data_IF_846935781127
#
_entry.id   IF_846935781127
#
_cell.length_a   1.000
_cell.length_b   1.000
_cell.length_c   1.000
_cell.angle_alpha   90.00
_cell.angle_beta   90.00
_cell.angle_gamma   90.00
#
_symmetry.space_group_name_H-M   'P 1'
#
loop_
_entity.id
_entity.type
_entity.pdbx_description
1 polymer ?
#
# COMPACT_ATOMS: atom_id res chain seq x y z
N UNK A 1 -71.14 6.44 -43.81
CA UNK A 1 -71.72 6.98 -44.78
C UNK A 1 -70.88 7.19 -46.03
N UNK A 2 -71.30 7.30 -47.00
CA UNK A 2 -70.98 7.52 -48.16
C UNK A 2 -69.58 8.25 -48.92
N UNK A 3 -69.19 7.77 -49.84
CA UNK A 3 -69.39 7.38 -51.10
C UNK A 3 -68.19 7.82 -51.85
N UNK A 4 -67.57 6.54 -52.93
CA UNK A 4 -67.21 7.05 -54.13
C UNK A 4 -67.86 8.20 -54.83
N UNK A 5 -67.22 8.47 -56.06
CA UNK A 5 -67.03 7.95 -57.46
C UNK A 5 -65.92 8.30 -58.58
N UNK A 6 -65.47 7.41 -59.05
CA UNK A 6 -65.51 7.30 -60.80
C UNK A 6 -64.45 8.75 -61.09
N UNK A 7 -64.06 7.96 -62.17
CA UNK A 7 -63.70 9.03 -63.58
C UNK A 7 -62.27 8.46 -64.43
N UNK A 8 -63.15 7.73 -65.13
CA UNK A 8 -62.91 6.90 -66.62
C UNK A 8 -61.80 7.48 -67.41
N UNK A 9 -60.65 6.90 -67.97
CA UNK A 9 -60.93 6.59 -70.01
C UNK A 9 -59.13 7.27 -70.01
N UNK A 10 -58.42 6.45 -71.15
CA UNK A 10 -58.74 6.58 -72.06
C UNK A 10 -57.07 5.90 -72.58
N UNK A 11 -57.43 5.00 -73.53
CA UNK A 11 -55.98 3.80 -74.20
C UNK A 11 -55.06 4.68 -74.97
N UNK A 12 -53.92 4.92 -75.19
CA UNK A 12 -52.89 4.89 -76.39
C UNK A 12 -51.98 3.66 -76.01
N UNK A 13 -51.81 2.75 -77.58
CA UNK A 13 -51.10 1.62 -77.69
C UNK A 13 -49.29 2.60 -78.19
N UNK A 14 -48.51 2.25 -78.13
CA UNK A 14 -47.60 2.24 -78.71
C UNK A 14 -46.16 1.53 -78.47
N UNK A 15 -46.07 0.31 -79.22
CA UNK A 15 -44.65 -0.16 -79.82
C UNK A 15 -43.85 -0.43 -78.67
N UNK A 16 -43.28 -1.94 -79.33
CA UNK A 16 -42.17 -2.84 -78.51
C UNK A 16 -40.83 -2.09 -78.76
N UNK A 17 -40.27 -1.85 -77.76
CA UNK A 17 -38.79 -2.01 -77.98
C UNK A 17 -37.73 -2.80 -77.27
N UNK A 18 -38.04 -4.53 -77.15
CA UNK A 18 -37.21 -5.70 -76.62
C UNK A 18 -35.46 -4.96 -76.63
N UNK A 19 -35.15 -4.62 -75.60
CA UNK A 19 -33.79 -4.75 -75.18
C UNK A 19 -33.40 -5.65 -74.41
N UNK A 20 -32.79 -6.70 -74.42
CA UNK A 20 -32.28 -7.33 -73.59
C UNK A 20 -31.19 -7.05 -72.72
N UNK A 21 -31.57 -6.85 -71.84
CA UNK A 21 -30.44 -6.87 -70.64
C UNK A 21 -30.27 -7.80 -70.03
N UNK A 22 -28.66 -8.57 -70.21
CA UNK A 22 -28.72 -9.65 -69.42
C UNK A 22 -27.97 -8.85 -67.92
N UNK A 23 -28.57 -10.21 -66.91
CA UNK A 23 -28.40 -9.90 -65.38
C UNK A 23 -26.97 -9.40 -65.65
N UNK A 24 -26.40 -8.50 -65.31
CA UNK A 24 -25.37 -8.27 -64.15
C UNK A 24 -25.26 -9.17 -62.69
N UNK A 25 -24.92 -10.48 -62.71
CA UNK A 25 -24.56 -10.58 -61.32
C UNK A 25 -23.73 -10.04 -60.94
N UNK A 26 -23.68 -8.71 -59.96
CA UNK A 26 -22.68 -8.50 -58.91
C UNK A 26 -22.89 -9.16 -58.00
N UNK A 27 -21.92 -10.00 -57.84
CA UNK A 27 -21.86 -11.22 -56.80
C UNK A 27 -21.42 -9.86 -55.68
N UNK A 28 -22.43 -9.78 -54.82
CA UNK A 28 -22.23 -8.96 -53.27
C UNK A 28 -21.18 -10.09 -52.31
N UNK A 29 -19.83 -9.45 -52.66
CA UNK A 29 -19.11 -10.37 -51.57
C UNK A 29 -19.62 -9.81 -50.20
N UNK A 30 -20.50 -10.12 -49.66
CA UNK A 30 -20.42 -10.19 -47.89
C UNK A 30 -19.23 -10.34 -47.63
N UNK A 31 -18.51 -9.62 -47.07
CA UNK A 31 -17.46 -9.86 -46.28
C UNK A 31 -17.93 -9.77 -45.02
N UNK A 32 -17.00 -10.91 -44.21
CA UNK A 32 -17.87 -11.28 -43.19
C UNK A 32 -17.13 -10.13 -42.03
N UNK A 33 -18.39 -9.32 -41.47
CA UNK A 33 -18.56 -8.44 -40.51
C UNK A 33 -18.08 -8.65 -39.29
N UNK A 34 -18.60 -9.77 -38.95
CA UNK A 34 -18.67 -10.86 -37.83
C UNK A 34 -16.85 -11.17 -37.47
N UNK A 35 -16.56 -11.84 -38.22
CA UNK A 35 -15.66 -12.59 -37.88
C UNK A 35 -14.25 -11.76 -38.18
N UNK A 36 -14.40 -9.98 -38.27
CA UNK A 36 -13.79 -9.14 -38.31
C UNK A 36 -13.67 -8.23 -36.47
N UNK A 37 -15.19 -7.99 -36.11
CA UNK A 37 -15.35 -7.69 -35.16
C UNK A 37 -14.91 -8.73 -33.87
N UNK A 38 -14.89 -9.59 -33.91
CA UNK A 38 -15.07 -11.23 -32.77
C UNK A 38 -13.61 -11.26 -32.86
N UNK A 39 -12.71 -10.91 -33.87
CA UNK A 39 -11.09 -11.63 -33.67
C UNK A 39 -10.53 -9.94 -33.51
N UNK A 40 -11.09 -8.59 -33.52
CA UNK A 40 -11.00 -7.50 -32.61
C UNK A 40 -11.02 -7.41 -31.36
N UNK A 41 -12.52 -8.28 -31.14
CA UNK A 41 -12.61 -8.12 -29.30
C UNK A 41 -11.52 -8.97 -28.79
N UNK A 42 -11.53 -10.24 -29.26
CA UNK A 42 -10.29 -10.82 -28.76
C UNK A 42 -9.16 -10.65 -28.41
N UNK A 43 -8.57 -9.74 -29.64
CA UNK A 43 -7.27 -9.14 -29.30
C UNK A 43 -7.84 -7.87 -28.74
N UNK A 44 -8.41 -6.92 -28.37
CA UNK A 44 -8.94 -5.83 -27.33
C UNK A 44 -8.92 -6.49 -25.93
N UNK A 45 -9.35 -7.76 -25.62
CA UNK A 45 -9.61 -8.27 -24.61
C UNK A 45 -8.03 -9.16 -23.81
N UNK A 46 -6.88 -9.50 -24.81
CA UNK A 46 -5.92 -9.88 -24.28
C UNK A 46 -5.18 -8.98 -24.32
N UNK A 47 -4.85 -7.53 -24.95
CA UNK A 47 -4.15 -6.64 -24.76
C UNK A 47 -4.40 -6.08 -23.59
N UNK A 48 -5.74 -5.37 -22.97
CA UNK A 48 -6.40 -4.86 -21.77
C UNK A 48 -5.93 -5.82 -20.96
N UNK A 49 -6.20 -6.92 -20.80
CA UNK A 49 -5.64 -8.16 -19.48
C UNK A 49 -4.08 -8.56 -19.14
N UNK A 50 -3.84 -8.52 -20.64
CA UNK A 50 -2.25 -9.01 -20.17
C UNK A 50 -1.44 -8.33 -19.40
N UNK A 51 -1.52 -6.86 -19.04
CA UNK A 51 -0.47 -6.36 -18.43
C UNK A 51 -1.63 -5.83 -17.22
N UNK A 52 -2.81 -6.43 -17.06
CA UNK A 52 -3.69 -5.74 -15.65
C UNK A 52 -2.65 -6.17 -14.53
N UNK A 53 -2.70 -5.54 -12.91
CA UNK A 53 -2.57 -5.70 -11.91
C UNK A 53 -3.03 -5.38 -10.80
N UNK A 54 -3.90 -6.75 -10.56
CA UNK A 54 -4.66 -6.20 -9.02
C UNK A 54 -3.79 -5.94 -8.07
N UNK A 55 -3.98 -4.66 -7.06
CA UNK A 55 -3.49 -4.47 -6.09
C UNK A 55 -4.44 -4.66 -5.05
N UNK A 56 -4.38 -5.52 -4.02
CA UNK A 56 -5.03 -5.11 -2.50
C UNK A 56 -4.54 -4.15 -1.96
N UNK A 57 -5.28 -3.13 -1.70
CA UNK A 57 -4.96 -1.90 -0.81
C UNK A 57 -5.53 -1.81 0.67
N UNK A 58 -6.72 -1.60 0.61
CA UNK A 58 -7.43 -0.84 2.04
C UNK A 58 -8.72 -0.18 1.75
N UNK A 59 -9.06 0.38 2.87
CA UNK A 59 -10.45 0.88 3.51
C UNK A 59 -10.33 2.49 2.63
N UNK A 60 -11.21 3.13 2.04
CA UNK A 60 -11.62 4.14 1.38
C UNK A 60 -10.44 4.89 2.43
N UNK A 61 -10.66 5.40 3.13
CA UNK A 61 -10.11 6.29 4.45
C UNK A 61 -8.96 6.05 4.69
N UNK A 62 -8.48 5.10 4.36
CA UNK A 62 -6.86 4.29 5.00
C UNK A 62 -5.90 4.86 3.87
N UNK A 63 -4.79 4.84 4.55
CA UNK A 63 -3.63 4.93 3.77
C UNK A 63 -2.96 4.26 2.41
N UNK A 64 -3.65 3.16 2.71
CA UNK A 64 -3.00 2.01 1.62
C UNK A 64 -3.75 2.34 -0.09
N UNK A 65 -5.07 2.64 0.09
CA UNK A 65 -5.42 3.18 -1.09
C UNK A 65 -5.19 4.54 -1.48
N UNK A 66 -4.76 5.52 -0.92
CA UNK A 66 -3.95 6.33 -1.56
C UNK A 66 -2.68 6.39 -2.32
N UNK A 67 -1.80 5.48 -1.60
CA UNK A 67 -0.68 5.00 -2.29
C UNK A 67 -0.87 4.23 -3.66
N UNK A 68 -1.98 3.53 -3.57
CA UNK A 68 -2.32 2.34 -4.50
C UNK A 68 -2.79 3.29 -5.86
N UNK A 69 -3.44 4.12 -5.53
CA UNK A 69 -4.31 5.78 -6.53
C UNK A 69 -3.38 6.12 -7.06
N UNK A 70 -2.20 6.50 -6.08
CA UNK A 70 -1.21 7.68 -6.90
C UNK A 70 -0.15 6.51 -7.96
N UNK A 71 0.00 5.22 -7.45
CA UNK A 71 1.17 4.30 -8.49
C UNK A 71 -0.22 4.09 -9.80
N UNK A 72 -1.43 4.20 -9.82
CA UNK A 72 -2.13 3.75 -10.35
C UNK A 72 -1.94 4.82 -11.67
N UNK A 73 -2.43 6.07 -10.59
CA UNK A 73 -2.06 7.27 -11.77
C UNK A 73 -1.17 7.76 -12.05
N UNK A 74 0.04 7.17 -12.19
CA UNK A 74 1.54 7.74 -12.25
C UNK A 74 2.45 6.26 -13.44
N UNK A 75 1.54 5.21 -13.19
CA UNK A 75 2.10 4.14 -14.21
C UNK A 75 1.51 3.22 -14.59
N UNK A 76 -0.04 3.66 -14.71
CA UNK A 76 -0.98 2.97 -15.84
C UNK A 76 -0.67 3.63 -17.20
N UNK A 77 -0.48 3.55 -18.16
CA UNK A 77 -0.32 3.83 -19.22
C UNK A 77 -1.62 2.96 -20.61
N UNK A 78 -2.51 2.11 -20.28
CA UNK A 78 -3.52 1.29 -20.57
C UNK A 78 -3.41 -0.01 -21.02
N UNK A 79 -1.52 0.31 -22.13
CA UNK A 79 -1.75 -0.98 -22.90
C UNK A 79 0.14 -1.84 -22.19
N UNK A 80 0.58 -1.36 -22.14
CA UNK A 80 1.84 -1.96 -20.92
C UNK A 80 1.32 -1.75 -20.18
N UNK A 81 0.92 -1.01 -19.06
CA UNK A 81 0.91 -1.09 -17.50
C UNK A 81 -0.24 -1.22 -17.32
N UNK A 82 -1.64 -1.37 -16.98
CA UNK A 82 -2.62 -1.25 -15.65
C UNK A 82 -2.58 -1.49 -14.41
N UNK A 83 -3.21 -0.80 -13.46
CA UNK A 83 -3.07 -0.67 -12.30
C UNK A 83 -4.31 -0.89 -11.54
N UNK A 84 -4.98 -1.78 -10.79
CA UNK A 84 -6.32 -1.75 -10.39
C UNK A 84 -6.15 -1.95 -9.36
N UNK A 85 -6.37 -0.62 -8.39
CA UNK A 85 -6.65 -0.57 -6.67
C UNK A 85 -7.49 -1.43 -5.97
N UNK A 86 -7.71 -2.43 -5.36
CA UNK A 86 -8.63 -2.49 -4.78
C UNK A 86 -8.86 -2.46 -3.19
N UNK A 87 -10.17 -2.14 -2.84
CA UNK A 87 -10.72 -2.27 -1.48
C UNK A 87 -10.57 -2.93 -0.82
N UNK A 88 -10.22 -3.27 0.16
CA UNK A 88 -10.27 -4.53 0.76
C UNK A 88 -10.19 -3.76 2.53
N UNK A 89 -10.24 -4.84 3.55
CA UNK A 89 -10.16 -4.47 4.85
C UNK A 89 -8.60 -4.22 5.28
N UNK A 90 -7.87 -4.43 4.18
CA UNK A 90 -6.32 -4.36 4.62
C UNK A 90 -5.57 -5.46 5.17
N UNK A 91 -4.20 -4.94 5.54
CA UNK A 91 -3.26 -5.84 6.57
C UNK A 91 -3.35 -7.38 6.39
N UNK A 92 -3.72 -8.02 7.07
CA UNK A 92 -4.01 -9.54 7.45
C UNK A 92 -4.79 -10.12 6.12
N UNK A 93 -6.03 -9.67 5.84
CA UNK A 93 -6.83 -10.06 4.21
C UNK A 93 -6.09 -9.51 3.41
N UNK A 94 -5.33 -8.80 3.46
CA UNK A 94 -4.70 -8.48 1.78
C UNK A 94 -3.67 -9.28 1.75
N UNK A 95 -3.02 -10.32 2.78
CA UNK A 95 -2.26 -11.54 2.73
C UNK A 95 -3.32 -12.47 2.54
N UNK A 96 -4.03 -12.68 2.98
CA UNK A 96 -4.88 -13.72 2.41
C UNK A 96 -5.66 -14.03 1.06
N UNK A 97 -5.51 -12.77 0.42
CA UNK A 97 -5.99 -12.16 -0.96
C UNK A 97 -5.36 -12.19 -1.55
N UNK A 98 -4.02 -12.12 -1.45
CA UNK A 98 -2.57 -12.22 -2.03
C UNK A 98 -2.53 -13.96 -2.42
N UNK A 99 -2.88 -14.54 -1.45
CA UNK A 99 -2.64 -16.14 -1.26
C UNK A 99 -3.58 -17.17 -2.35
N UNK A 100 -5.15 -16.38 -2.27
CA UNK A 100 -6.10 -17.12 -2.90
C UNK A 100 -7.38 -16.35 -3.70
N UNK A 101 -7.28 -14.95 -3.55
CA UNK A 101 -8.20 -14.30 -4.44
C UNK A 101 -7.47 -14.15 -5.85
N UNK A 102 -8.71 -14.78 -6.70
CA UNK A 102 -8.34 -14.22 -8.36
C UNK A 102 -8.06 -13.22 -8.49
N UNK A 103 -7.18 -12.62 -9.23
CA UNK A 103 -6.73 -11.02 -10.15
C UNK A 103 -6.36 -10.41 -9.10
N UNK A 104 -5.62 -10.39 -7.48
CA UNK A 104 -5.03 -9.85 -6.95
C UNK A 104 -2.72 -10.56 -7.33
N UNK A 105 -2.55 -9.95 -8.01
CA UNK A 105 -0.98 -10.04 -7.90
C UNK A 105 -0.37 -9.23 -6.81
N UNK A 106 -0.65 -8.28 -6.21
CA UNK A 106 0.31 -7.48 -5.14
C UNK A 106 -0.40 -6.75 -4.19
N UNK A 107 -0.08 -7.20 -2.90
CA UNK A 107 -1.01 -6.53 -1.84
C UNK A 107 0.06 -5.42 -0.79
N UNK A 108 -0.37 -4.21 -0.36
CA UNK A 108 -0.14 -3.76 0.60
C UNK A 108 -0.37 -4.26 1.88
N UNK A 109 1.11 -5.04 2.93
CA UNK A 109 0.72 -5.31 4.29
C UNK A 109 1.72 -4.65 5.24
N UNK A 110 1.73 -4.62 6.54
CA UNK A 110 2.52 -4.50 7.22
C UNK A 110 3.78 -5.76 7.45
N UNK A 111 5.06 -5.37 8.38
CA UNK A 111 5.64 -6.52 8.58
C UNK A 111 5.42 -6.95 9.82
N UNK A 112 4.54 -6.98 10.66
CA UNK A 112 4.02 -7.64 11.99
C UNK A 112 2.61 -8.58 11.60
N UNK A 113 2.21 -7.89 10.29
CA UNK A 113 0.73 -8.36 10.17
C UNK A 113 1.43 -9.75 9.25
N UNK A 114 2.39 -10.25 8.58
CA UNK A 114 3.18 -11.06 7.57
C UNK A 114 3.31 -12.17 9.13
N UNK A 115 4.37 -11.84 10.43
CA UNK A 115 4.51 -12.46 11.43
C UNK A 115 3.18 -13.12 11.80
N UNK A 116 2.18 -12.29 12.16
CA UNK A 116 1.14 -12.70 12.87
C UNK A 116 0.26 -14.12 11.85
N UNK A 117 0.06 -13.57 10.97
CA UNK A 117 -0.74 -14.21 9.96
C UNK A 117 -0.02 -15.67 9.88
N UNK A 118 1.23 -15.57 9.81
CA UNK A 118 2.09 -16.74 9.40
C UNK A 118 1.81 -17.69 10.64
N UNK A 119 2.09 -17.45 11.96
CA UNK A 119 1.82 -17.90 12.73
C UNK A 119 0.08 -18.48 13.46
N UNK A 120 -0.67 -17.79 12.77
CA UNK A 120 -2.13 -18.23 12.95
C UNK A 120 -2.72 -19.21 12.61
N UNK A 121 -2.04 -18.83 11.39
CA UNK A 121 -2.76 -19.94 10.07
C UNK A 121 -2.46 -21.35 9.75
N UNK A 122 -0.87 -21.46 10.44
CA UNK A 122 -0.42 -22.97 10.22
C UNK A 122 0.32 -23.52 9.23
N UNK A 123 0.21 -22.18 8.20
CA UNK A 123 1.34 -22.71 6.97
C UNK A 123 2.79 -22.51 6.93
N UNK A 124 3.02 -23.49 6.84
CA UNK A 124 4.58 -23.70 7.12
C UNK A 124 5.62 -22.86 6.43
N UNK A 125 5.33 -23.07 5.43
CA UNK A 125 5.55 -22.81 3.86
C UNK A 125 4.91 -21.47 3.43
N UNK A 126 4.38 -20.67 4.21
CA UNK A 126 3.64 -19.07 3.07
C UNK A 126 5.33 -18.35 3.11
N UNK A 127 6.24 -18.17 3.60
CA UNK A 127 7.85 -17.67 3.38
C UNK A 127 7.79 -17.86 1.68
N UNK A 128 7.67 -19.27 1.61
CA UNK A 128 8.39 -19.71 0.10
C UNK A 128 6.74 -19.06 -1.05
N UNK A 129 5.95 -19.13 -0.19
CA UNK A 129 4.45 -18.49 -1.66
C UNK A 129 4.69 -17.07 -1.81
N UNK A 130 4.93 -16.22 -0.50
CA UNK A 130 4.51 -14.34 -0.52
C UNK A 130 6.15 -14.25 -0.54
N UNK A 131 6.28 -12.96 -1.44
CA UNK A 131 7.61 -12.76 -0.85
C UNK A 131 7.64 -10.33 -1.10
N UNK A 132 8.21 -9.95 -0.32
CA UNK A 132 8.51 -8.60 -0.46
C UNK A 132 8.55 -8.44 -1.81
N UNK A 133 8.64 -7.47 -2.23
CA UNK A 133 9.12 -6.42 -3.57
C UNK A 133 9.93 -5.51 -3.33
N UNK A 134 9.63 -4.50 -2.18
CA UNK A 134 10.46 -3.28 -1.51
C UNK A 134 9.35 -3.48 -0.44
N UNK A 135 10.37 -2.77 0.83
CA UNK A 135 10.18 -2.15 2.33
C UNK A 135 9.33 -0.97 1.72
N UNK A 136 8.15 -0.44 1.89
CA UNK A 136 7.49 0.22 1.36
C UNK A 136 7.47 1.66 2.24
N UNK A 137 6.38 2.52 2.46
CA UNK A 137 6.41 3.63 3.47
C UNK A 137 6.51 2.99 5.12
N UNK A 138 6.69 3.96 5.90
CA UNK A 138 6.86 3.96 7.14
C UNK A 138 5.23 4.41 7.94
N UNK A 139 4.63 3.59 8.92
CA UNK A 139 3.81 4.07 9.52
C UNK A 139 4.21 4.14 10.84
N UNK A 140 3.62 5.28 11.47
CA UNK A 140 3.70 5.85 12.79
C UNK A 140 2.55 5.24 13.43
N UNK A 141 2.82 4.90 14.68
CA UNK A 141 1.81 4.65 15.41
C UNK A 141 1.47 5.70 16.24
N UNK A 142 -0.13 6.34 16.00
CA UNK A 142 -0.86 7.50 16.41
C UNK A 142 -1.57 6.84 17.92
N UNK A 143 -1.36 6.93 18.71
CA UNK A 143 -2.35 7.09 20.01
C UNK A 143 -2.88 8.19 20.69
N UNK A 144 -4.01 8.41 20.31
CA UNK A 144 -4.78 9.75 20.34
C UNK A 144 -6.04 9.74 21.96
N UNK A 145 -5.34 10.30 22.99
CA UNK A 145 -6.04 10.00 24.03
C UNK A 145 -7.28 11.32 24.51
N UNK A 146 -8.31 11.08 25.62
CA UNK A 146 -8.15 11.96 27.02
C UNK A 146 -7.05 12.48 27.91
N UNK A 147 -7.07 13.71 27.95
CA UNK A 147 -6.04 14.36 29.05
C UNK A 147 -6.07 13.92 30.08
N UNK A 148 -7.29 13.16 30.99
CA UNK A 148 -6.77 12.75 31.91
C UNK A 148 -5.42 11.35 32.12
N UNK A 149 -5.25 10.63 30.56
CA UNK A 149 -4.65 9.58 30.63
C UNK A 149 -3.05 10.42 29.75
N UNK A 150 -2.49 10.41 30.42
CA UNK A 150 -0.80 10.72 30.73
C UNK A 150 0.03 10.06 30.40
N UNK A 151 0.12 8.67 30.29
CA UNK A 151 0.91 7.60 29.76
C UNK A 151 0.21 6.56 29.29
N UNK A 152 0.87 5.27 28.27
CA UNK A 152 0.53 3.85 28.01
C UNK A 152 -0.59 3.50 29.44
N UNK A 153 0.15 3.14 30.65
CA UNK A 153 0.27 2.41 31.69
C UNK A 153 -1.19 3.11 32.42
N UNK A 154 -1.73 4.30 32.03
CA UNK A 154 -3.18 4.87 32.44
C UNK A 154 -4.24 4.01 31.56
N UNK A 155 -3.74 3.50 30.26
CA UNK A 155 -4.35 2.66 29.74
C UNK A 155 -5.12 1.31 30.33
N UNK A 156 -4.14 0.91 31.05
CA UNK A 156 -4.40 -0.25 31.73
C UNK A 156 -6.33 -0.75 32.39
N UNK A 157 -6.91 -1.72 31.50
CA UNK A 157 -7.63 -1.95 32.04
C UNK A 157 -9.33 -1.10 31.10
N UNK A 158 -8.59 0.10 30.89
CA UNK A 158 -9.39 1.14 29.96
C UNK A 158 -9.81 0.46 28.40
N UNK A 159 -11.11 1.12 28.38
CA UNK A 159 -11.33 1.21 26.26
C UNK A 159 -10.97 1.63 26.07
N UNK A 160 -9.82 0.78 24.54
CA UNK A 160 -8.68 1.82 23.63
C UNK A 160 -9.56 0.92 22.16
N UNK A 161 -9.98 2.09 21.41
CA UNK A 161 -10.97 2.24 19.99
C UNK A 161 -9.42 1.24 18.88
N UNK A 162 -9.37 0.49 18.37
CA UNK A 162 -8.20 -0.21 17.77
C UNK A 162 -8.59 -0.32 16.40
N UNK A 163 -9.78 0.03 15.61
CA UNK A 163 -9.67 0.11 14.03
C UNK A 163 -10.97 -1.28 14.05
N UNK A 164 -11.28 -1.49 12.76
CA UNK A 164 -12.12 -2.89 12.23
C UNK A 164 -11.17 -4.11 12.35
N UNK A 165 -11.87 -5.30 12.17
CA UNK A 165 -10.76 -6.13 12.06
C UNK A 165 -10.21 -5.89 10.48
N UNK A 166 -9.08 -6.42 10.40
CA UNK A 166 -8.40 -6.43 9.47
C UNK A 166 -7.16 -5.10 8.96
N UNK A 167 -7.35 -4.03 9.55
CA UNK A 167 -6.94 -2.66 9.84
C UNK A 167 -5.56 -2.84 10.49
N UNK A 168 -4.94 -2.29 10.22
CA UNK A 168 -3.42 -2.13 11.04
C UNK A 168 -3.35 -1.76 12.44
N UNK A 169 -4.39 -0.95 13.02
CA UNK A 169 -4.73 -0.39 13.96
C UNK A 169 -5.24 -1.74 15.27
N UNK A 170 -5.99 -2.47 14.17
CA UNK A 170 -7.22 -3.79 14.83
C UNK A 170 -5.76 -4.73 15.19
N UNK A 171 -4.21 -4.87 14.66
CA UNK A 171 -3.51 -5.82 14.70
C UNK A 171 -2.66 -5.31 15.53
N UNK A 172 -1.72 -4.04 15.36
CA UNK A 172 -1.07 -3.42 15.75
C UNK A 172 -0.85 -3.26 17.12
N UNK A 173 -1.92 -2.35 17.50
CA UNK A 173 -2.66 -1.68 19.04
C UNK A 173 -2.51 -2.96 19.54
N UNK A 174 -3.44 -3.59 19.95
CA UNK A 174 -2.99 -4.58 21.13
C UNK A 174 -1.87 -5.62 21.21
N UNK A 175 -1.24 -5.80 19.87
CA UNK A 175 0.42 -6.26 20.21
C UNK A 175 1.28 -5.10 20.56
N UNK A 176 1.23 -4.17 20.65
CA UNK A 176 1.90 -3.11 21.07
C UNK A 176 1.70 -2.70 22.62
N UNK A 177 0.46 -2.84 23.44
CA UNK A 177 0.14 -2.67 24.31
C UNK A 177 0.08 -4.29 25.49
N UNK A 178 -0.16 -5.39 25.02
CA UNK A 178 0.68 -7.03 25.07
C UNK A 178 2.19 -7.00 25.27
N UNK A 179 2.72 -6.29 24.47
CA UNK A 179 4.31 -6.64 24.29
C UNK A 179 4.95 -5.59 25.05
N UNK A 180 3.95 -4.72 25.96
CA UNK A 180 4.01 -3.38 27.19
C UNK A 180 3.68 -4.35 28.43
N UNK A 181 2.96 -5.19 28.52
CA UNK A 181 1.99 -6.19 29.38
C UNK A 181 1.44 -4.94 29.83
N UNK A 182 0.91 -4.48 28.87
CA UNK A 182 -0.37 -3.46 29.39
C UNK A 182 -1.83 -4.13 28.64
N UNK A 183 -3.19 -5.23 29.75
CA UNK A 183 -3.90 -5.01 29.28
C UNK A 183 -5.01 -3.94 29.13
N UNK A 184 -5.48 -3.96 27.61
CA UNK A 184 -6.74 -3.15 27.20
C UNK A 184 -7.71 -3.67 27.16
N UNK A 185 -8.84 -2.94 27.28
CA UNK A 185 -10.55 -3.44 26.47
C UNK A 185 -10.41 -3.15 25.34
N UNK A 186 -10.05 -3.64 24.00
CA UNK A 186 -10.11 -3.38 22.87
C UNK A 186 -11.66 -3.25 22.09
N UNK A 187 -12.08 -2.13 21.51
CA UNK A 187 -13.14 -1.61 20.88
C UNK A 187 -12.64 -1.82 19.37
N UNK A 188 -13.34 -2.75 18.81
CA UNK A 188 -13.43 -2.54 17.45
C UNK A 188 -14.01 -1.58 16.47
N UNK A 189 -13.60 -0.12 15.99
CA UNK A 189 -14.30 0.65 15.19
C UNK A 189 -13.42 2.04 14.47
N UNK A 190 -14.48 1.68 13.17
CA UNK A 190 -13.18 2.84 12.53
C UNK A 190 -12.83 4.31 12.74
N UNK A 191 -11.65 4.80 12.00
CA UNK A 191 -11.18 6.36 13.03
C UNK A 191 -12.26 7.17 13.36
N UNK A 192 -13.20 7.60 12.06
CA UNK A 192 -14.03 8.82 12.37
C UNK A 192 -15.14 8.20 13.66
N UNK A 193 -15.63 6.75 14.09
CA UNK A 193 -16.51 6.53 14.65
C UNK A 193 -15.38 6.35 16.30
N UNK A 194 -13.85 6.34 15.97
CA UNK A 194 -13.44 6.13 17.19
C UNK A 194 -13.27 7.76 17.66
N UNK A 195 -12.69 8.60 16.90
CA UNK A 195 -12.84 10.25 17.22
C UNK A 195 -14.53 10.65 18.58
N UNK A 196 -15.36 9.79 17.36
CA UNK A 196 -16.36 10.19 18.03
C UNK A 196 -16.55 9.88 19.54
N UNK A 197 -16.49 8.47 19.73
CA UNK A 197 -16.78 7.94 21.11
C UNK A 197 -15.75 8.56 22.21
N UNK A 198 -13.98 8.77 21.16
CA UNK A 198 -13.33 9.37 22.33
C UNK A 198 -14.39 10.57 22.81
N UNK A 199 -14.68 11.50 22.21
CA UNK A 199 -15.19 12.46 22.43
C UNK A 199 -16.33 12.71 23.80
N UNK A 200 -17.26 11.68 22.99
CA UNK A 200 -18.40 10.68 23.95
C UNK A 200 -17.88 9.94 24.92
N UNK A 201 -16.64 10.33 25.83
CA UNK A 201 -15.72 9.53 26.85
C UNK A 201 -16.27 7.94 26.56
N UNK A 202 -16.47 7.14 25.79
CA UNK A 202 -16.75 6.20 25.54
C UNK A 202 -15.66 5.20 25.49
N UNK A 203 -14.39 5.72 25.30
CA UNK A 203 -13.36 5.17 24.96
C UNK A 203 -12.22 5.66 25.87
N UNK A 204 -11.42 5.05 26.13
CA UNK A 204 -9.95 6.46 26.76
C UNK A 204 -9.00 7.12 25.79
N UNK A 205 -8.85 6.13 24.60
CA UNK A 205 -7.55 6.63 23.95
C UNK A 205 -8.11 5.25 22.08
N UNK A 206 -7.42 6.02 21.36
CA UNK A 206 -7.71 4.96 20.11
C UNK A 206 -6.37 5.30 19.39
N UNK A 207 -6.04 4.09 18.88
CA UNK A 207 -5.21 3.86 18.08
C UNK A 207 -5.07 4.02 16.65
N UNK A 208 -4.27 4.78 15.77
CA UNK A 208 -4.03 5.24 14.69
C UNK A 208 -2.86 4.40 13.79
N UNK A 209 -2.66 3.91 12.92
CA UNK A 209 -1.26 3.17 12.37
C UNK A 209 -1.32 3.91 11.22
N UNK A 210 -0.64 4.85 10.50
CA UNK A 210 -0.99 5.34 9.14
C UNK A 210 0.79 5.88 8.75
N UNK A 211 1.08 6.44 7.65
CA UNK A 211 2.00 7.21 7.24
C UNK A 211 1.70 8.65 7.42
N UNK A 212 2.86 9.65 8.23
CA UNK A 212 2.62 10.79 8.73
C UNK A 212 2.68 11.90 7.25
N UNK A 213 1.70 12.50 7.08
CA UNK A 213 0.51 13.03 8.12
C UNK A 213 -0.77 12.27 7.41
N UNK A 214 -1.25 11.41 8.54
CA UNK A 214 -2.39 10.20 8.76
C UNK A 214 -3.50 10.97 8.16
N UNK A 215 -3.92 10.32 7.53
CA UNK A 215 -5.61 11.52 6.91
C UNK A 215 -6.68 11.63 7.92
N UNK A 216 -6.71 10.76 9.15
CA UNK A 216 -7.42 10.93 9.76
C UNK A 216 -7.26 11.85 10.80
N UNK A 217 -6.15 12.46 10.73
CA UNK A 217 -5.60 13.77 11.62
C UNK A 217 -5.01 14.91 10.92
N UNK A 218 -4.84 14.54 9.47
CA UNK A 218 -4.96 15.67 8.58
C UNK A 218 -5.80 16.81 8.58
N UNK A 219 -5.24 18.11 9.13
CA UNK A 219 -6.18 19.09 8.99
C UNK A 219 -7.13 19.76 10.36
N UNK A 220 -7.09 18.56 11.18
CA UNK A 220 -7.49 18.34 12.33
C UNK A 220 -6.95 19.12 13.20
N UNK A 221 -8.09 20.09 13.80
CA UNK A 221 -7.45 21.36 14.85
C UNK A 221 -7.22 20.72 16.36
N UNK A 222 -6.76 21.39 17.23
CA UNK A 222 -6.18 21.13 18.35
C UNK A 222 -7.75 20.99 19.19
N UNK A 223 -7.98 20.42 19.86
CA UNK A 223 -9.05 20.05 21.03
C UNK A 223 -8.88 20.16 22.13
N UNK A 224 -9.28 21.10 22.90
CA UNK A 224 -9.26 21.01 24.68
C UNK A 224 -9.69 19.82 25.10
N UNK A 225 -8.71 18.75 25.99
CA UNK A 225 -9.36 17.67 26.54
C UNK A 225 -8.48 16.55 25.43
N UNK A 226 -7.81 16.73 25.16
CA UNK A 226 -6.90 15.30 24.19
C UNK A 226 -5.74 16.18 23.46
N UNK A 227 -5.08 14.68 23.47
CA UNK A 227 -3.19 15.02 23.03
C UNK A 227 -3.11 13.30 22.66
N UNK A 228 -1.79 13.05 22.04
CA UNK A 228 -1.10 12.06 21.42
C UNK A 228 -0.33 11.95 22.55
N UNK A 229 -0.64 10.08 22.55
CA UNK A 229 0.51 9.83 23.77
C UNK A 229 1.61 9.35 23.12
N UNK A 230 2.94 9.66 23.92
CA UNK A 230 4.17 9.02 23.57
C UNK A 230 3.92 7.59 23.98
N UNK A 231 5.28 6.55 22.54
CA UNK A 231 5.14 5.23 22.55
C UNK A 231 6.50 5.23 22.86
N UNK A 232 7.36 5.00 23.81
CA UNK A 232 8.79 4.93 23.84
C UNK A 232 9.26 4.00 23.29
N UNK A 233 10.05 3.79 22.13
CA UNK A 233 10.85 2.49 22.04
C UNK A 233 11.97 2.31 22.67
N UNK A 234 11.30 0.65 23.25
CA UNK A 234 11.78 -0.26 24.17
C UNK A 234 12.37 -1.74 23.57
N UNK A 235 13.03 -2.67 23.80
CA UNK A 235 13.72 -3.84 23.22
C UNK A 235 12.42 -4.60 23.05
N UNK A 236 11.70 -4.44 23.78
CA UNK A 236 10.15 -5.43 22.86
C UNK A 236 9.53 -4.95 21.75
N UNK A 237 10.26 -3.83 20.94
CA UNK A 237 9.99 -3.23 19.81
C UNK A 237 10.72 -3.65 18.86
N UNK A 238 11.89 -4.00 19.20
CA UNK A 238 13.13 -4.20 18.11
C UNK A 238 13.15 -5.30 16.97
N UNK A 239 11.81 -6.13 17.22
CA UNK A 239 11.86 -7.10 16.11
C UNK A 239 11.55 -6.24 14.45
N UNK A 240 10.42 -5.43 14.75
CA UNK A 240 9.80 -4.81 13.52
C UNK A 240 9.47 -3.25 13.46
N UNK A 241 9.68 -2.77 14.70
CA UNK A 241 9.34 -1.30 14.64
C UNK A 241 10.41 -0.74 14.59
N UNK A 242 10.44 0.61 14.51
CA UNK A 242 11.46 1.37 14.51
C UNK A 242 11.11 2.81 15.47
N UNK A 243 11.78 3.70 16.19
CA UNK A 243 11.60 4.54 16.78
C UNK A 243 11.15 5.80 15.66
N UNK A 244 10.15 6.41 15.95
CA UNK A 244 9.56 7.68 15.16
C UNK A 244 9.43 8.86 16.20
N UNK A 245 8.64 9.98 15.81
CA UNK A 245 8.72 11.08 16.04
C UNK A 245 7.64 11.94 15.52
N UNK A 246 6.54 12.05 15.59
CA UNK A 246 5.54 12.79 15.20
C UNK A 246 5.71 14.40 15.87
N UNK A 247 5.77 15.32 14.93
CA UNK A 247 6.43 16.67 14.84
C UNK A 247 5.03 17.24 14.50
N UNK A 248 5.28 18.67 15.18
CA UNK A 248 4.59 19.88 14.52
C UNK A 248 3.93 20.00 13.12
N UNK A 249 5.37 19.74 12.68
CA UNK A 249 4.81 20.02 10.69
C UNK A 249 4.63 19.09 10.28
N UNK A 250 4.01 18.06 10.84
CA UNK A 250 3.09 16.76 10.66
C UNK A 250 1.77 17.44 10.33
N UNK A 251 1.08 17.76 11.22
CA UNK A 251 0.20 18.12 12.20
C UNK A 251 -0.06 19.59 12.58
N UNK A 252 0.10 20.83 11.73
CA UNK A 252 0.22 21.86 12.53
C UNK A 252 -0.68 22.44 12.76
N UNK A 253 -1.64 22.17 12.40
CA UNK A 253 -3.25 22.53 13.44
C UNK A 253 -3.53 21.95 14.41
N UNK A 254 -2.79 20.65 15.19
CA UNK A 254 -2.90 20.08 15.84
C UNK A 254 -2.26 19.77 16.89
N UNK A 255 -0.50 20.14 16.43
CA UNK A 255 0.29 20.14 17.61
C UNK A 255 0.78 21.42 17.48
N UNK A 256 1.56 22.06 18.81
CA UNK A 256 1.96 23.62 19.16
C UNK A 256 3.52 23.78 18.51
N UNK A 257 3.71 25.02 17.77
CA UNK A 257 4.94 24.54 17.16
C UNK A 257 6.20 24.55 17.76
N UNK A 258 7.01 23.52 17.27
CA UNK A 258 8.26 23.28 17.88
C UNK A 258 8.11 21.90 18.53
N UNK A 259 6.65 21.47 18.88
CA UNK A 259 6.61 20.09 19.48
C UNK A 259 6.48 19.10 18.79
N UNK A 260 6.84 18.05 19.62
CA UNK A 260 7.38 16.51 19.45
C UNK A 260 6.77 15.77 19.87
N UNK A 261 6.36 14.26 19.54
CA UNK A 261 5.93 13.12 20.26
C UNK A 261 6.48 12.16 19.84
N UNK A 262 7.28 11.48 20.75
CA UNK A 262 8.09 10.11 20.68
C UNK A 262 6.81 9.03 20.44
N UNK A 263 7.56 8.24 19.44
CA UNK A 263 6.46 7.05 19.01
C UNK A 263 7.44 5.64 18.49
N UNK A 264 6.42 5.09 17.73
CA UNK A 264 7.24 3.86 17.24
C UNK A 264 6.42 4.22 15.87
N UNK A 265 7.09 3.50 15.20
CA UNK A 265 6.90 2.72 13.64
C UNK A 265 7.21 1.50 13.11
N UNK A 266 5.93 1.09 12.08
CA UNK A 266 5.83 -0.18 11.68
C UNK A 266 6.32 0.23 9.76
N UNK A 267 7.06 -0.61 9.53
CA UNK A 267 7.37 -0.49 8.00
C UNK A 267 6.03 -1.44 7.15
N UNK A 268 5.50 -0.57 6.46
CA UNK A 268 4.41 -0.87 5.01
C UNK A 268 5.44 -2.05 4.17
N UNK A 269 5.08 -3.31 3.46
CA UNK A 269 5.45 -3.57 2.39
C UNK A 269 4.55 -4.13 1.72
N UNK A 270 5.40 -4.07 -0.11
CA UNK A 270 4.44 -4.35 -1.20
C UNK A 270 4.70 -5.73 -1.22
N UNK A 271 4.05 -6.26 -1.22
CA UNK A 271 4.31 -8.03 -1.22
C UNK A 271 3.70 -9.02 -2.74
N UNK A 272 4.25 -9.74 -3.04
CA UNK A 272 3.89 -10.55 -4.04
C UNK A 272 3.69 -11.99 -4.04
N UNK A 273 2.39 -12.46 -4.60
CA UNK A 273 2.91 -13.80 -4.83
C UNK A 273 4.11 -13.96 -5.65
N UNK A 274 4.81 -15.63 -5.06
CA UNK A 274 6.00 -15.94 -5.89
C UNK A 274 5.79 -16.93 -7.03
N UNK A 275 5.55 -16.06 -7.89
CA UNK A 275 5.21 -17.01 -9.27
C UNK A 275 6.13 -18.01 -9.72
N UNK A 276 6.04 -18.50 -10.38
CA UNK A 276 7.17 -19.70 -11.13
C UNK A 276 7.82 -18.83 -11.93
N UNK A 277 9.11 -18.60 -12.50
CA UNK A 277 9.39 -17.66 -13.39
C UNK A 277 9.09 -18.39 -14.87
N UNK A 278 8.98 -17.73 -15.98
CA UNK A 278 8.06 -18.51 -16.79
C UNK A 278 7.14 -17.98 -17.13
N UNK A 279 6.48 -17.82 -16.67
CA UNK A 279 4.65 -17.64 -16.05
C UNK A 279 4.24 -16.20 -16.52
N UNK A 280 3.18 -16.46 -17.21
CA UNK A 280 2.05 -15.00 -17.09
C UNK A 280 2.45 -14.23 -15.98
N UNK A 281 1.97 -14.21 -14.78
CA UNK A 281 1.62 -13.93 -13.99
C UNK A 281 3.21 -12.87 -13.48
N UNK A 282 4.03 -13.76 -13.42
CA UNK A 282 5.47 -14.08 -12.93
C UNK A 282 5.85 -12.79 -13.54
N UNK A 283 5.62 -12.37 -15.20
CA UNK A 283 5.94 -11.93 -16.04
C UNK A 283 5.26 -10.21 -15.63
N UNK A 284 4.07 -10.52 -15.34
CA UNK A 284 3.33 -8.89 -15.00
C UNK A 284 3.98 -8.94 -13.84
N UNK A 285 3.82 -9.62 -12.69
CA UNK A 285 4.64 -8.55 -11.16
C UNK A 285 5.95 -8.33 -12.08
N UNK A 286 6.84 -8.79 -12.97
CA UNK A 286 8.02 -8.27 -12.84
C UNK A 286 8.48 -6.89 -13.46
N UNK A 287 7.19 -6.70 -14.49
CA UNK A 287 6.86 -5.38 -15.31
C UNK A 287 6.18 -4.27 -14.37
N UNK A 288 5.46 -4.77 -13.46
CA UNK A 288 4.79 -4.08 -12.24
C UNK A 288 6.15 -3.41 -11.38
N UNK A 289 7.04 -3.82 -11.10
CA UNK A 289 8.14 -3.58 -10.63
C UNK A 289 9.01 -2.91 -11.27
N UNK A 290 9.01 -3.35 -12.37
CA UNK A 290 10.13 -2.01 -13.55
C UNK A 290 9.67 -0.70 -13.25
N UNK A 291 8.37 -0.94 -13.74
CA UNK A 291 7.50 0.29 -13.85
C UNK A 291 7.44 1.04 -12.67
N UNK A 292 7.39 0.82 -11.91
CA UNK A 292 7.22 0.96 -10.28
C UNK A 292 8.76 1.95 -10.04
N UNK A 293 9.71 1.22 -9.88
CA UNK A 293 11.24 1.60 -9.77
C UNK A 293 11.47 2.96 -10.66
N UNK A 294 10.62 2.67 -11.98
CA UNK A 294 11.23 3.26 -12.73
C UNK A 294 10.66 4.84 -12.70
N UNK A 295 9.31 4.54 -12.11
CA UNK A 295 8.69 6.11 -12.00
C UNK A 295 8.41 6.53 -9.97
N UNK A 296 9.78 5.79 -9.33
CA UNK A 296 9.73 6.01 -7.96
C UNK A 296 10.04 7.77 -7.67
N UNK A 297 10.82 7.85 -8.38
CA UNK A 297 11.32 9.60 -8.16
C UNK A 297 10.06 10.48 -8.47
N UNK A 298 9.36 10.52 -9.33
CA UNK A 298 8.20 11.22 -10.01
C UNK A 298 6.97 11.13 -8.67
N UNK A 299 7.09 9.68 -7.65
CA UNK A 299 6.29 9.45 -6.76
C UNK A 299 6.73 10.41 -5.57
N UNK A 300 8.06 10.32 -5.66
CA UNK A 300 8.66 11.29 -4.61
C UNK A 300 8.56 12.68 -4.56
N UNK A 301 7.90 12.86 -5.75
CA UNK A 301 7.69 14.40 -5.75
C UNK A 301 5.92 15.19 -5.42
N UNK A 302 5.94 16.48 -5.10
CA UNK A 302 4.75 16.73 -5.15
C UNK A 302 3.67 16.76 -6.16
N UNK A 303 2.35 16.77 -6.34
CA UNK A 303 1.46 16.46 -5.31
C UNK A 303 1.56 15.03 -4.52
N UNK A 304 1.74 14.23 -4.79
CA UNK A 304 2.08 12.58 -4.39
C UNK A 304 2.16 12.48 -2.42
N UNK A 305 2.36 11.65 -2.01
CA UNK A 305 1.91 11.69 -0.40
C UNK A 305 3.32 11.36 0.23
N UNK A 306 3.85 12.33 1.23
CA UNK A 306 5.27 12.70 1.74
C UNK A 306 5.74 11.01 2.03
N UNK A 307 5.19 10.18 2.50
CA UNK A 307 5.34 9.02 2.86
C UNK A 307 6.34 7.81 1.89
N UNK A 308 6.41 8.84 0.12
CA UNK A 308 7.04 8.00 -0.70
C UNK A 308 8.45 8.37 -0.76
N UNK A 309 9.05 9.00 0.32
CA UNK A 309 10.34 9.58 0.34
C UNK A 309 10.97 8.48 1.00
N UNK A 310 10.06 8.18 1.88
CA UNK A 310 10.49 6.92 2.97
C UNK A 310 10.98 5.73 2.43
N UNK A 311 10.36 5.24 1.12
CA UNK A 311 11.19 4.29 0.26
C UNK A 311 12.39 4.14 -0.44
N UNK A 312 13.34 3.08 0.25
CA UNK A 312 14.31 2.93 0.18
C UNK A 312 14.44 1.56 -0.93
N UNK A 313 14.46 1.13 -2.00
CA UNK A 313 14.72 -0.24 -2.43
C UNK A 313 15.57 -0.71 -2.05
N UNK A 314 16.45 -0.34 -1.75
CA UNK A 314 17.27 -1.64 -0.86
C UNK A 314 17.01 -2.41 0.17
N UNK A 315 16.49 -1.15 0.89
CA UNK A 315 16.05 -2.16 2.25
C UNK A 315 15.56 -3.26 2.61
N UNK A 316 15.73 -3.99 3.50
CA UNK A 316 15.72 -5.31 3.78
C UNK A 316 14.20 -5.37 4.77
N UNK A 317 13.23 -6.24 4.69
CA UNK A 317 12.18 -6.72 5.94
C UNK A 317 12.36 -7.91 6.33
N UNK A 318 12.90 -7.40 7.41
CA UNK A 318 12.91 -8.42 8.40
C UNK A 318 12.21 -9.50 8.79
N UNK A 319 12.65 -10.96 8.59
CA UNK A 319 11.45 -12.07 8.40
C UNK A 319 10.75 -12.01 7.68
N UNK A 320 11.24 -11.34 6.40
CA UNK A 320 10.94 -11.82 5.08
C UNK A 320 11.82 -12.55 4.05
N UNK A 321 11.47 -12.58 2.67
CA UNK A 321 12.22 -13.19 1.50
C UNK A 321 12.00 -11.73 0.73
N UNK A 322 13.10 -11.53 0.03
CA UNK A 322 12.63 -10.51 -1.16
C UNK A 322 12.17 -11.09 -2.50
N UNK A 323 11.51 -10.64 -3.47
CA UNK A 323 11.34 -11.57 -4.17
C UNK A 323 12.37 -11.34 -5.70
N UNK A 324 12.34 -12.57 -5.75
CA UNK A 324 13.58 -13.06 -6.54
C UNK A 324 14.29 -11.86 -7.38
N UNK A 325 13.35 -11.46 -8.56
CA UNK A 325 13.45 -11.02 -9.70
C UNK A 325 13.79 -9.41 -9.34
N UNK A 326 13.42 -8.79 -8.07
CA UNK A 326 13.90 -7.23 -7.54
C UNK A 326 15.18 -7.69 -7.18
N UNK A 327 15.62 -8.63 -6.66
CA UNK A 327 17.76 -8.39 -6.26
C UNK A 327 17.95 -8.79 -7.69
N UNK A 328 17.72 -9.02 -8.77
CA UNK A 328 18.15 -9.16 -10.19
C UNK A 328 18.09 -7.54 -10.98
N UNK A 329 17.02 -6.96 -10.24
CA UNK A 329 16.62 -5.40 -11.16
C UNK A 329 17.48 -4.99 -10.01
N UNK A 330 17.85 -4.61 -8.59
CA UNK A 330 18.65 -3.87 -7.40
C UNK A 330 20.11 -4.49 -8.50
N UNK A 331 20.39 -5.48 -8.67
CA UNK A 331 22.07 -5.75 -9.18
C UNK A 331 22.23 -4.55 -10.85
N UNK A 332 21.32 -4.80 -11.39
CA UNK A 332 21.15 -4.39 -12.61
C UNK A 332 21.86 -2.43 -12.96
N UNK A 333 20.68 -2.29 -11.56
CA UNK A 333 20.58 -0.47 -11.54
C UNK A 333 21.88 -0.06 -10.64
N UNK A 334 22.72 -1.09 -10.14
CA UNK A 334 23.86 -1.22 -9.46
C UNK A 334 25.03 -0.53 -10.47
N UNK A 335 24.91 -1.62 -11.48
CA UNK A 335 26.13 -1.53 -12.78
C UNK A 335 25.65 -0.29 -13.36
N UNK A 336 24.81 -0.07 -13.74
CA UNK A 336 24.56 1.16 -14.55
C UNK A 336 24.10 2.44 -13.96
N UNK A 337 24.72 2.79 -13.02
CA UNK A 337 24.91 3.64 -11.58
C UNK A 337 23.78 4.44 -11.66
N UNK A 338 22.41 4.20 -12.17
CA UNK A 338 21.31 4.81 -11.79
C UNK A 338 20.34 4.17 -10.43
N UNK A 339 20.54 4.87 -9.36
CA UNK A 339 20.22 4.98 -8.02
C UNK A 339 21.05 3.48 -7.28
N UNK A 340 22.14 4.16 -7.03
CA UNK A 340 22.53 3.11 -6.28
C UNK A 340 22.00 2.78 -4.82
N UNK A 341 22.31 1.96 -4.10
CA UNK A 341 21.81 1.23 -3.39
C UNK A 341 22.99 2.26 -2.20
N UNK A 342 22.73 3.66 -2.02
CA UNK A 342 22.90 4.53 -0.80
C UNK A 342 21.87 4.26 -0.09
N UNK A 343 21.58 3.82 1.42
CA UNK A 343 20.71 4.63 2.20
C UNK A 343 20.16 5.86 1.93
N UNK A 344 18.81 6.39 1.44
CA UNK A 344 18.23 7.25 1.61
C UNK A 344 18.10 8.06 2.86
N UNK A 345 18.60 9.35 2.85
CA UNK A 345 18.68 10.03 4.46
C UNK A 345 17.70 9.18 5.52
N UNK A 346 16.48 9.06 4.67
CA UNK A 346 15.10 8.53 5.92
C UNK A 346 16.02 7.06 6.71
N UNK A 347 16.93 6.29 5.71
CA UNK A 347 17.39 5.25 6.55
C UNK A 347 18.01 5.43 7.22
N UNK A 348 19.02 6.05 6.84
CA UNK A 348 19.94 6.39 7.46
C UNK A 348 20.02 6.64 8.58
N UNK A 349 18.86 7.94 8.80
CA UNK A 349 18.33 8.51 10.08
C UNK A 349 18.10 7.83 10.84
N UNK A 350 16.81 6.90 10.19
CA UNK A 350 16.63 5.47 11.24
C UNK A 350 17.37 4.66 12.08
N UNK A 351 18.37 4.36 11.14
CA UNK A 351 19.17 3.74 11.65
C UNK A 351 20.02 4.29 12.60
N UNK A 352 20.41 5.37 12.03
CA UNK A 352 20.89 6.36 13.35
C UNK A 352 20.05 6.37 14.73
N UNK A 353 18.85 6.29 14.61
CA UNK A 353 17.75 6.77 15.67
C UNK A 353 18.06 5.36 16.62
N UNK A 354 17.57 4.17 15.72
CA UNK A 354 17.96 2.92 16.59
C UNK A 354 19.53 2.53 17.55
N UNK A 355 20.44 2.96 16.57
CA UNK A 355 21.91 3.11 17.27
C UNK A 355 22.00 4.08 18.60
N UNK A 356 21.01 5.11 18.77
CA UNK A 356 21.34 6.07 19.77
C UNK A 356 20.06 5.84 20.92
N UNK A 357 19.10 4.98 20.32
CA UNK A 357 18.25 4.76 20.98
C UNK A 357 18.96 3.32 22.35
N UNK A 358 19.50 2.27 21.70
CA UNK A 358 20.59 1.16 21.60
C UNK A 358 21.75 1.82 22.68
N UNK A 359 22.17 3.29 22.46
CA UNK A 359 22.84 3.72 23.19
C UNK A 359 22.52 4.10 24.43
N UNK A 360 21.52 4.82 24.35
CA UNK A 360 21.18 5.37 25.78
C UNK A 360 20.68 4.32 26.93
N UNK A 361 20.82 3.26 26.77
CA UNK A 361 20.85 1.98 27.25
C UNK A 361 21.79 1.20 27.89
N UNK A 362 23.19 1.43 27.36
CA UNK A 362 24.06 0.59 27.75
C UNK A 362 24.86 1.44 29.20
N UNK A 363 25.26 0.29 30.01
CA UNK A 363 25.72 1.26 31.27
C UNK A 363 27.17 1.95 31.32
N UNK A 364 27.60 2.36 30.06
CA UNK A 364 28.66 3.10 29.73
C UNK A 364 28.77 3.43 28.06
N UNK A 365 27.81 5.25 28.69
CA UNK A 365 27.54 6.26 27.55
C UNK A 365 29.17 6.50 26.93
N UNK A 366 29.06 6.49 25.07
CA UNK A 366 30.62 7.20 24.78
C UNK A 366 31.07 8.42 25.46
N UNK A 367 32.25 8.68 25.31
CA UNK A 367 32.45 9.80 25.74
C UNK A 367 32.94 10.75 25.02
N UNK A 368 32.83 10.32 23.89
CA UNK A 368 33.54 11.37 22.58
C UNK A 368 32.48 11.14 21.43
N UNK A 369 32.70 11.99 20.17
CA UNK A 369 31.90 12.25 19.30
C UNK A 369 32.78 11.02 18.56
N UNK A 370 33.66 10.97 18.07
CA UNK A 370 34.54 10.25 17.38
C UNK A 370 34.02 8.35 17.57
N UNK A 371 33.82 8.02 19.31
CA UNK A 371 34.01 7.10 19.70
C UNK A 371 32.33 6.27 19.43
N UNK A 372 31.63 7.45 19.36
CA UNK A 372 30.04 7.22 18.90
C UNK A 372 29.88 6.16 17.75
N UNK A 373 30.69 7.59 16.69
CA UNK A 373 30.88 7.27 15.69
C UNK A 373 31.79 5.90 14.94
N UNK A 374 32.65 5.26 16.03
CA UNK A 374 33.19 4.16 16.10
C UNK A 374 32.16 2.81 16.09
N UNK A 375 31.49 3.05 17.48
CA UNK A 375 30.47 2.27 17.79
C UNK A 375 29.17 2.12 16.73
N UNK A 376 28.88 2.97 16.20
CA UNK A 376 27.63 3.41 15.10
C UNK A 376 28.21 2.11 13.98
N UNK A 377 29.81 2.38 13.22
CA UNK A 377 30.27 1.81 12.03
C UNK A 377 30.17 0.11 12.82
N UNK A 378 30.73 -0.24 14.08
CA UNK A 378 30.98 -1.62 14.61
C UNK A 378 28.96 -2.16 14.64
N UNK A 379 28.34 -1.26 15.18
CA UNK A 379 26.69 -1.40 14.75
C UNK A 379 26.07 -2.11 13.44
N UNK A 380 26.38 -1.13 12.78
CA UNK A 380 26.02 -1.61 11.12
C UNK A 380 26.83 -2.45 10.54
N UNK A 381 27.83 -3.22 10.76
CA UNK A 381 28.61 -4.38 10.62
C UNK A 381 28.18 -5.32 11.08
N UNK A 382 27.89 -5.18 12.74
CA UNK A 382 27.08 -6.36 13.27
C UNK A 382 25.90 -7.14 12.75
N UNK A 383 24.99 -5.82 12.27
CA UNK A 383 23.48 -5.61 11.75
C UNK A 383 23.97 -6.87 10.64
N UNK A 384 25.06 -6.16 9.76
CA UNK A 384 25.14 -6.91 8.24
C UNK A 384 25.71 -8.22 8.75
N UNK A 385 26.40 -8.45 9.79
CA UNK A 385 26.97 -9.98 10.12
C UNK A 385 26.04 -10.92 10.25
N UNK A 386 24.92 -10.33 11.14
CA UNK A 386 23.80 -10.77 11.70
C UNK A 386 22.41 -10.68 11.38
N UNK A 387 21.70 -10.91 9.93
CA UNK A 387 20.48 -10.66 9.45
C UNK A 387 19.99 -11.48 10.47
N UNK A 388 18.85 -11.05 11.38
CA UNK A 388 18.22 -11.73 12.11
C UNK A 388 17.27 -12.88 11.43
N UNK A 389 17.78 -14.11 11.83
CA UNK A 389 16.59 -15.12 11.19
C UNK A 389 15.26 -14.65 11.93
#
# INVERSE_FOLDING_TARGET
>A
MRRNPFGTGLLALTTCLVISLAPSQAALAQAPSEARTATDEASIKTRMNQWTVGLAAGLPDGGFVRFASEMARTMDDGDNMRLIPMVTHGTTTNIADLLYLRGVDVAITYADAFDFYSKQSGLANINDRIRYALRFFIADIHIYARDEFKSLQDLRGQKVAVGTAGVAAALTGPLIFRRLGIDIQTVPVGGPVALERLRGGQVAAMVYVAAKPGELFNGMKAEPGYHFLPVPYTKEFWDYYYPSTIKAENYPALLPPGSSIDTIAVPSVLAVYNWKPGTDRADRVNRFVETLFNNLARLQEPPFHPGWKDINLGAEVPGWKRYPYVAVLLERMKKDDAVGATPNAADSALQRRRFDAFLAKQPKTPTSGAEKEELYKSFLDWNKRHPRN
#
